data_IF_700891055907
#
_entry.id   IF_700891055907
#
_cell.length_a   1.000
_cell.length_b   1.000
_cell.length_c   1.000
_cell.angle_alpha   90.00
_cell.angle_beta   90.00
_cell.angle_gamma   90.00
#
_symmetry.space_group_name_H-M   'P 1'
#
loop_
_entity.id
_entity.type
_entity.pdbx_description
1 polymer ?
#
# COMPACT_ATOMS: atom_id res chain seq x y z
N UNK A 1 18.67 4.48 -14.43
CA UNK A 1 18.35 4.77 -12.78
C UNK A 1 19.92 5.26 -12.15
N UNK A 2 20.18 6.11 -11.71
CA UNK A 2 21.94 6.25 -11.33
C UNK A 2 22.24 5.45 -10.30
N UNK A 3 23.67 4.77 -10.23
CA UNK A 3 24.53 3.96 -10.06
C UNK A 3 23.93 3.62 -8.60
N UNK A 4 23.90 4.70 -7.56
CA UNK A 4 23.52 4.76 -6.33
C UNK A 4 22.46 4.05 -6.07
N UNK A 5 21.25 4.71 -7.06
CA UNK A 5 19.93 4.38 -7.10
C UNK A 5 19.49 3.23 -6.92
N UNK A 6 20.43 2.07 -8.07
CA UNK A 6 20.64 0.84 -8.16
C UNK A 6 20.96 -0.15 -7.19
N UNK A 7 21.63 0.63 -6.46
CA UNK A 7 22.41 -0.72 -5.14
C UNK A 7 21.80 -0.53 -4.30
N UNK A 8 20.78 0.84 -3.61
CA UNK A 8 19.83 0.81 -2.37
C UNK A 8 18.26 0.02 -2.92
N UNK A 9 18.22 0.44 -4.21
CA UNK A 9 16.92 -1.14 -4.27
C UNK A 9 17.14 -1.82 -4.34
N UNK A 10 18.30 -2.77 -4.79
CA UNK A 10 19.04 -3.98 -4.90
C UNK A 10 19.31 -4.75 -3.11
N UNK A 11 19.71 -3.58 -2.35
CA UNK A 11 19.80 -3.70 -0.91
C UNK A 11 18.49 -3.75 -0.04
N UNK A 12 17.49 -3.12 -0.61
CA UNK A 12 16.55 -3.27 0.05
C UNK A 12 15.62 -4.33 -0.30
N UNK A 13 15.50 -4.99 -1.36
CA UNK A 13 14.92 -6.30 -1.61
C UNK A 13 15.63 -7.64 -1.12
N UNK A 14 17.15 -7.24 -1.57
CA UNK A 14 18.03 -8.57 -0.38
C UNK A 14 17.52 -8.69 0.95
N UNK A 15 17.17 -7.40 1.66
CA UNK A 15 16.85 -7.40 3.07
C UNK A 15 15.40 -7.84 3.42
N UNK A 16 14.49 -7.31 2.20
CA UNK A 16 12.76 -7.82 2.21
C UNK A 16 13.03 -9.61 2.18
N UNK A 17 13.50 -9.93 1.21
CA UNK A 17 14.04 -11.37 1.05
C UNK A 17 14.65 -12.19 2.40
N UNK A 18 15.66 -11.98 3.11
CA UNK A 18 15.91 -12.47 4.15
C UNK A 18 14.53 -12.23 5.47
N UNK A 19 13.77 -10.92 5.90
CA UNK A 19 13.02 -11.07 6.22
C UNK A 19 11.85 -11.96 6.00
N UNK A 20 11.58 -11.96 4.96
CA UNK A 20 10.34 -13.17 4.33
C UNK A 20 10.44 -14.35 5.03
N UNK A 21 11.77 -15.10 4.54
CA UNK A 21 12.73 -16.40 4.62
C UNK A 21 12.83 -16.42 5.78
N UNK A 22 12.78 -15.50 6.83
CA UNK A 22 13.12 -15.79 8.42
C UNK A 22 11.74 -16.36 8.69
N UNK A 23 10.55 -16.13 8.27
CA UNK A 23 9.53 -16.54 9.16
C UNK A 23 9.28 -16.17 10.24
N UNK A 24 9.40 -14.63 10.40
CA UNK A 24 9.69 -14.44 12.10
C UNK A 24 9.25 -12.39 11.73
N UNK A 25 9.00 -12.11 10.57
CA UNK A 25 8.28 -10.44 9.97
C UNK A 25 7.08 -10.36 9.67
N UNK A 26 6.42 -9.56 9.90
CA UNK A 26 5.56 -8.85 9.35
C UNK A 26 5.96 -7.70 8.72
N UNK A 27 5.16 -6.83 7.46
CA UNK A 27 5.52 -5.49 7.01
C UNK A 27 4.03 -5.00 7.30
N UNK A 28 4.30 -3.80 8.05
CA UNK A 28 2.96 -2.63 8.19
C UNK A 28 2.75 -2.09 7.13
N UNK A 29 1.61 -1.94 6.85
CA UNK A 29 1.47 -1.16 5.67
C UNK A 29 0.39 0.21 5.77
N UNK A 30 0.79 1.29 6.23
CA UNK A 30 0.43 2.29 7.06
C UNK A 30 -0.49 3.13 5.77
N UNK A 31 -0.52 3.23 5.40
CA UNK A 31 -1.19 4.14 3.59
C UNK A 31 -1.21 2.90 2.30
N UNK A 32 -2.42 2.19 2.59
CA UNK A 32 -2.90 1.50 1.67
C UNK A 32 -3.75 2.13 0.69
N UNK A 33 -3.93 1.67 -0.74
CA UNK A 33 -4.29 1.94 -1.63
C UNK A 33 -5.44 1.40 -2.07
N UNK A 34 -5.62 0.09 -1.49
CA UNK A 34 -6.11 -0.94 -2.18
C UNK A 34 -7.73 -1.13 -2.39
N UNK A 35 -8.48 -1.52 -3.22
CA UNK A 35 -9.81 -1.57 -3.61
C UNK A 35 -9.82 -2.73 -3.94
N UNK A 36 -9.51 -4.30 -3.62
CA UNK A 36 -9.64 -5.49 -3.78
C UNK A 36 -10.29 -5.85 -3.32
N UNK A 37 -11.38 -4.92 -2.34
CA UNK A 37 -13.06 -5.74 -1.95
C UNK A 37 -14.15 -5.64 -2.86
N UNK A 38 -14.09 -4.25 -3.63
CA UNK A 38 -14.93 -3.94 -4.75
C UNK A 38 -14.51 -4.49 -6.23
N UNK A 39 -13.22 -4.75 -5.99
CA UNK A 39 -12.96 -5.40 -7.52
C UNK A 39 -13.01 -6.99 -7.81
N UNK A 40 -12.73 -7.51 -6.58
CA UNK A 40 -13.66 -8.94 -6.52
C UNK A 40 -14.74 -8.76 -6.18
N UNK A 41 -15.64 -8.10 -6.23
CA UNK A 41 -17.17 -8.54 -6.03
C UNK A 41 -17.38 -8.43 -7.39
N UNK A 42 -16.85 -7.27 -8.09
CA UNK A 42 -17.01 -7.72 -9.85
C UNK A 42 -16.53 -8.69 -10.65
N UNK A 43 -15.63 -9.43 -10.19
CA UNK A 43 -15.15 -10.64 -10.51
C UNK A 43 -15.83 -11.98 -10.32
N UNK A 44 -16.35 -11.39 -9.00
CA UNK A 44 -17.22 -12.64 -8.83
C UNK A 44 -18.83 -12.64 -9.02
N UNK A 45 -19.23 -11.17 -9.71
CA UNK A 45 -20.55 -11.09 -10.28
C UNK A 45 -21.42 -10.60 -9.29
N UNK A 46 -20.88 -10.61 -8.66
CA UNK A 46 -21.81 -9.72 -7.12
C UNK A 46 -22.21 -8.02 -7.64
N UNK A 47 -20.90 -7.61 -7.89
CA UNK A 47 -21.19 -6.22 -8.50
C UNK A 47 -21.22 -5.80 -9.83
N UNK A 48 -22.19 -4.79 -10.53
CA UNK A 48 -21.38 -4.58 -11.30
C UNK A 48 -20.18 -3.76 -11.66
N UNK A 49 -19.77 -3.50 -12.25
CA UNK A 49 -18.24 -2.33 -12.97
C UNK A 49 -19.65 -1.15 -13.01
N UNK A 50 -19.90 -1.11 -13.29
CA UNK A 50 -20.62 0.59 -13.87
C UNK A 50 -20.97 0.78 -11.72
N UNK A 51 -21.26 0.20 -10.65
CA UNK A 51 -22.31 -0.04 -9.54
C UNK A 51 -20.60 0.41 -8.76
N UNK A 52 -19.66 0.34 -9.03
CA UNK A 52 -18.35 0.58 -8.52
C UNK A 52 -18.14 1.99 -7.53
N UNK A 53 -18.03 1.92 -6.11
CA UNK A 53 -17.76 2.86 -5.55
C UNK A 53 -16.38 3.62 -5.29
N UNK A 54 -15.12 3.00 -5.89
CA UNK A 54 -14.28 3.34 -5.66
C UNK A 54 -13.40 3.66 -4.41
N UNK A 55 -14.06 2.65 -3.43
CA UNK A 55 -13.68 2.77 -1.96
C UNK A 55 -12.76 2.30 -1.74
N UNK A 56 -12.05 2.55 -0.89
CA UNK A 56 -10.42 1.75 -0.48
C UNK A 56 -11.17 1.00 0.76
N UNK A 57 -10.38 -0.20 0.60
CA UNK A 57 -11.02 -1.58 1.56
C UNK A 57 -10.35 -0.87 2.67
N UNK A 58 -9.27 0.10 3.33
CA UNK A 58 -9.33 0.58 4.97
C UNK A 58 -10.67 0.95 5.39
N UNK A 59 -11.52 1.85 4.01
CA UNK A 59 -12.55 2.52 5.32
C UNK A 59 -13.81 1.46 4.88
N UNK A 60 -13.69 0.36 3.98
CA UNK A 60 -14.95 -0.74 4.24
C UNK A 60 -14.71 -1.48 5.15
N UNK A 61 -13.33 -2.06 5.57
CA UNK A 61 -13.07 -2.42 6.77
C UNK A 61 -13.21 -1.95 8.44
N UNK A 62 -12.72 -0.50 8.22
CA UNK A 62 -12.92 0.48 9.43
C UNK A 62 -14.37 0.05 9.84
N UNK A 63 -15.34 0.17 8.92
CA UNK A 63 -16.98 -0.12 9.46
C UNK A 63 -17.18 -1.44 9.49
N UNK A 64 -17.00 -2.48 8.80
CA UNK A 64 -17.15 -4.08 9.33
C UNK A 64 -16.35 -4.93 10.52
N UNK A 65 -15.15 -4.50 10.61
CA UNK A 65 -13.97 -5.26 11.13
C UNK A 65 -14.53 -4.70 12.64
N UNK A 66 -14.48 -5.91 13.44
CA UNK A 66 -14.76 -5.68 14.93
C UNK A 66 -13.55 -5.37 15.58
N UNK A 67 -13.12 -4.59 16.63
CA UNK A 67 -11.63 -4.77 17.40
C UNK A 67 -11.39 -5.71 17.36
N UNK A 68 -9.91 -6.01 17.94
CA UNK A 68 -9.26 -6.96 18.61
C UNK A 68 -9.41 -8.26 17.26
N UNK A 69 -9.70 -7.97 16.07
CA UNK A 69 -9.74 -8.96 15.28
C UNK A 69 -8.93 -9.08 14.12
N UNK A 70 -8.35 -9.92 12.39
CA UNK A 70 -7.89 -9.83 12.01
C UNK A 70 -8.62 -10.70 10.25
N UNK A 71 -8.81 -9.58 9.79
CA UNK A 71 -9.45 -9.73 7.95
C UNK A 71 -8.66 -10.33 7.09
N UNK A 72 -8.18 -11.43 6.64
CA UNK A 72 -7.79 -12.13 5.64
C UNK A 72 -7.96 -11.83 4.02
N UNK A 73 -7.17 -10.88 3.11
CA UNK A 73 -7.53 -11.32 2.06
C UNK A 73 -7.88 -12.96 1.67
N UNK A 74 -6.83 -13.78 1.28
CA UNK A 74 -6.55 -14.63 0.76
C UNK A 74 -7.75 -15.61 1.08
N UNK A 75 -8.64 -15.23 2.40
CA UNK A 75 -9.94 -15.96 2.35
C UNK A 75 -11.39 -15.15 1.59
N UNK A 76 -11.24 -14.18 1.56
CA UNK A 76 -12.31 -13.48 0.81
C UNK A 76 -12.10 -13.47 -0.97
N UNK A 77 -10.81 -13.33 -0.99
CA UNK A 77 -10.76 -13.26 -2.76
C UNK A 77 -10.29 -14.99 -3.26
N UNK A 78 -10.26 -15.62 -2.24
CA UNK A 78 -10.13 -16.98 -2.83
C UNK A 78 -8.41 -17.57 -3.66
N UNK A 79 -8.07 -16.55 -2.82
CA UNK A 79 -6.48 -16.60 -3.32
C UNK A 79 -6.17 -15.85 -3.94
N UNK A 80 -6.86 -14.70 -5.28
CA UNK A 80 -6.13 -13.71 -5.37
C UNK A 80 -5.70 -12.77 -5.12
N UNK A 81 -4.67 -12.09 -5.32
CA UNK A 81 -3.59 -10.65 -4.94
C UNK A 81 -4.44 -9.70 -4.91
N UNK A 82 -4.90 -9.41 -3.49
CA UNK A 82 -5.44 -8.23 -3.54
C UNK A 82 -4.65 -6.61 -4.50
N UNK A 83 -3.37 -6.39 -4.76
CA UNK A 83 -2.87 -5.87 -5.28
C UNK A 83 -2.97 -6.19 -6.99
N UNK A 84 -3.18 -7.06 -7.32
CA UNK A 84 -3.50 -7.50 -8.66
C UNK A 84 -4.73 -6.87 -9.26
N UNK A 85 -5.88 -7.32 -7.94
CA UNK A 85 -7.31 -6.61 -7.89
C UNK A 85 -7.62 -5.44 -8.30
N UNK A 86 -6.39 -4.82 -7.21
CA UNK A 86 -7.10 -3.56 -7.31
C UNK A 86 -6.83 -2.65 -9.12
N UNK A 87 -5.09 -3.24 -9.26
CA UNK A 87 -5.41 -2.52 -10.45
C UNK A 87 -5.98 -2.80 -11.82
N UNK A 88 -6.86 -4.32 -11.62
CA UNK A 88 -7.35 -4.78 -12.44
C UNK A 88 -9.02 -3.63 -12.32
N UNK A 89 -8.97 -3.23 -11.17
CA UNK A 89 -10.00 -2.32 -11.06
C UNK A 89 -10.36 -1.13 -11.53
N UNK A 90 -9.17 -0.55 -11.46
CA UNK A 90 -8.57 0.55 -11.93
C UNK A 90 -8.48 0.22 -13.80
N UNK A 91 -8.36 -0.57 -14.05
CA UNK A 91 -8.27 -0.70 -15.61
C UNK A 91 -9.94 -1.06 -16.31
N UNK A 92 -10.41 -1.79 -15.56
CA UNK A 92 -11.83 -2.34 -15.96
C UNK A 92 -12.80 -1.08 -16.27
N UNK A 93 -12.11 0.57 -15.55
CA UNK A 93 -13.14 1.68 -15.62
C UNK A 93 -12.34 2.27 -16.69
N UNK A 94 -10.89 2.66 -16.55
CA UNK A 94 -10.27 2.72 -17.77
C UNK A 94 -10.92 2.25 -19.24
N UNK A 95 -10.88 1.12 -19.32
CA UNK A 95 -11.26 0.44 -20.59
C UNK A 95 -12.63 0.43 -21.03
N UNK A 96 -13.29 0.82 -19.68
CA UNK A 96 -14.95 0.37 -19.88
C UNK A 96 -14.96 -0.95 -19.84
N UNK A 97 -14.30 -1.84 -19.07
CA UNK A 97 -14.34 -2.91 -19.51
C UNK A 97 -16.28 -3.64 -19.15
N UNK A 98 -17.00 -4.31 -19.92
CA UNK A 98 -18.41 -4.66 -19.69
C UNK A 98 -18.16 -6.47 -19.87
N UNK A 99 -17.55 -6.82 -20.52
CA UNK A 99 -17.66 -8.46 -20.64
C UNK A 99 -16.97 -9.46 -20.02
N UNK A 100 -16.88 -10.75 -19.50
CA UNK A 100 -16.24 -11.56 -18.78
C UNK A 100 -15.05 -11.72 -19.55
N UNK A 101 -14.99 -11.89 -20.59
CA UNK A 101 -14.01 -12.07 -21.45
C UNK A 101 -13.20 -10.78 -21.35
N UNK A 102 -13.19 -9.35 -21.42
CA UNK A 102 -12.40 -8.38 -21.27
C UNK A 102 -11.69 -8.81 -19.67
N UNK A 103 -12.71 -8.93 -18.61
CA UNK A 103 -12.29 -8.60 -16.92
C UNK A 103 -11.17 -9.88 -17.36
N UNK A 104 -11.65 -11.28 -17.73
CA UNK A 104 -10.87 -12.17 -17.59
C UNK A 104 -8.97 -11.86 -18.34
N UNK A 105 -9.17 -10.85 -19.54
CA UNK A 105 -7.65 -11.02 -20.01
C UNK A 105 -7.33 -9.88 -19.29
N UNK A 106 -7.87 -8.88 -18.33
CA UNK A 106 -7.33 -7.63 -17.79
C UNK A 106 -6.65 -8.51 -16.63
N UNK A 107 -7.48 -9.32 -16.04
CA UNK A 107 -6.86 -10.16 -14.47
C UNK A 107 -5.31 -10.81 -14.86
N UNK A 108 -5.45 -11.92 -16.36
CA UNK A 108 -4.04 -12.24 -16.59
C UNK A 108 -3.08 -11.53 -16.93
N UNK A 109 -3.09 -10.63 -17.78
CA UNK A 109 -2.21 -9.34 -18.03
C UNK A 109 -1.66 -8.38 -16.79
N UNK A 110 -2.40 -8.63 -15.92
CA UNK A 110 -1.99 -7.65 -14.31
C UNK A 110 -1.43 -9.03 -13.78
N UNK A 111 -1.66 -10.12 -13.62
CA UNK A 111 -1.37 -11.30 -13.00
C UNK A 111 0.01 -11.07 -13.45
N UNK A 112 0.42 -11.53 -14.89
CA UNK A 112 1.52 -11.86 -15.89
C UNK A 112 2.93 -10.18 -15.08
N UNK A 113 2.10 -9.36 -15.17
CA UNK A 113 2.88 -7.79 -14.90
C UNK A 113 3.14 -7.45 -13.65
N UNK A 114 2.88 -8.05 -12.70
CA UNK A 114 2.91 -8.51 -11.17
C UNK A 114 3.75 -9.01 -11.04
N UNK A 115 3.81 -10.64 -11.46
CA UNK A 115 4.92 -11.57 -11.53
C UNK A 115 5.90 -11.08 -12.01
N UNK A 116 6.02 -10.26 -13.10
CA UNK A 116 7.70 -9.94 -13.93
C UNK A 116 7.50 -8.77 -12.70
N UNK A 117 7.47 -7.97 -12.29
CA UNK A 117 8.07 -7.26 -11.45
C UNK A 117 8.89 -7.50 -10.63
N UNK A 118 8.41 -8.51 -9.41
CA UNK A 118 8.14 -9.23 -8.26
C UNK A 118 9.79 -10.24 -8.59
N UNK A 119 9.52 -11.32 -9.92
CA UNK A 119 10.96 -11.67 -10.32
C UNK A 119 12.05 -10.68 -11.03
N UNK A 120 12.08 -9.53 -11.08
CA UNK A 120 12.72 -8.66 -11.92
C UNK A 120 13.53 -8.36 -10.30
N UNK A 121 13.34 -8.05 -9.15
CA UNK A 121 13.52 -7.84 -8.34
C UNK A 121 13.70 -8.63 -6.81
N UNK A 122 13.83 -10.27 -7.18
CA UNK A 122 14.21 -11.42 -6.53
C UNK A 122 13.60 -11.44 -5.78
N UNK A 123 11.89 -11.37 -5.62
CA UNK A 123 11.15 -11.67 -4.86
C UNK A 123 9.49 -12.27 -5.45
N UNK A 124 9.93 -12.86 -6.92
CA UNK A 124 9.08 -13.58 -7.70
C UNK A 124 8.25 -14.68 -6.44
N UNK A 125 9.59 -15.70 -6.07
CA UNK A 125 9.08 -17.01 -5.65
C UNK A 125 8.88 -17.08 -4.23
N UNK A 126 8.48 -16.24 -3.29
CA UNK A 126 8.21 -15.48 -2.38
C UNK A 126 6.68 -15.38 -2.60
N UNK A 127 5.81 -15.74 -1.77
CA UNK A 127 4.02 -15.89 -1.74
C UNK A 127 3.76 -15.32 -0.59
N UNK A 128 3.53 -14.03 -0.84
CA UNK A 128 3.19 -12.74 0.01
C UNK A 128 1.76 -12.84 0.14
N UNK A 129 0.87 -12.45 1.39
CA UNK A 129 -0.19 -12.48 1.27
C UNK A 129 -0.95 -11.37 1.93
N UNK A 130 -1.93 -10.79 2.23
CA UNK A 130 -1.97 -9.88 3.38
C UNK A 130 -3.44 -9.62 4.23
N UNK A 131 -3.45 -8.77 5.49
CA UNK A 131 -4.58 -8.64 5.93
C UNK A 131 -5.13 -7.66 6.64
N UNK A 132 -6.11 -7.20 6.87
CA UNK A 132 -5.83 -6.16 8.29
C UNK A 132 -6.04 -6.63 9.40
N UNK A 133 -5.62 -5.97 10.17
CA UNK A 133 -5.92 -6.57 11.63
C UNK A 133 -6.30 -5.01 12.25
N UNK A 134 -7.75 -5.09 13.17
CA UNK A 134 -7.94 -3.85 13.86
C UNK A 134 -7.86 -4.38 15.49
N UNK A 135 -6.55 -3.38 16.08
CA UNK A 135 -6.57 -3.38 17.43
C UNK A 135 -7.81 -2.94 18.52
N UNK A 136 -8.22 -1.43 18.12
CA UNK A 136 -9.02 -0.28 19.11
C UNK A 136 -10.22 -0.45 18.12
N UNK A 137 -11.63 -0.12 18.78
CA UNK A 137 -12.77 0.29 18.50
C UNK A 137 -12.30 1.32 17.64
N UNK A 138 -11.77 2.55 18.18
CA UNK A 138 -12.08 3.77 17.93
C UNK A 138 -10.85 4.33 17.07
N UNK A 139 -9.80 2.76 16.33
CA UNK A 139 -8.94 3.25 15.81
C UNK A 139 -8.59 2.55 14.41
N UNK A 140 -8.30 2.76 13.59
CA UNK A 140 -8.76 2.24 12.21
C UNK A 140 -7.74 1.46 12.12
N UNK A 141 -8.45 0.17 11.00
CA UNK A 141 -7.70 -0.66 11.13
C UNK A 141 -6.13 -0.93 10.11
N UNK A 142 -5.19 -1.87 10.19
CA UNK A 142 -3.94 -1.06 9.63
C UNK A 142 -3.78 -2.32 8.57
N UNK A 143 -3.28 -2.49 7.78
CA UNK A 143 -2.45 -3.26 6.49
C UNK A 143 -1.84 -4.24 6.96
N UNK A 144 -1.54 -5.45 6.63
CA UNK A 144 0.05 -5.91 7.04
C UNK A 144 -0.13 -6.93 5.55
N UNK A 145 1.47 -7.31 5.68
CA UNK A 145 1.60 -8.45 4.64
C UNK A 145 2.54 -9.12 5.23
N UNK A 146 2.35 -10.43 5.04
CA UNK A 146 3.66 -11.60 5.41
C UNK A 146 3.69 -12.72 4.15
N UNK A 147 4.48 -13.45 4.72
CA UNK A 147 4.68 -14.77 3.48
C UNK A 147 3.89 -15.77 4.14
N UNK A 148 3.58 -16.40 2.79
CA UNK A 148 2.13 -17.69 3.01
C UNK A 148 2.39 -18.89 4.61
N UNK A 149 3.16 -18.80 4.71
CA UNK A 149 3.95 -20.13 5.78
C UNK A 149 3.66 -19.31 7.53
N UNK A 150 3.35 -18.06 7.57
CA UNK A 150 3.50 -17.44 9.21
C UNK A 150 1.82 -17.46 9.34
N UNK A 151 1.96 -17.62 10.82
CA UNK A 151 0.52 -17.87 11.52
C UNK A 151 0.06 -16.11 11.34
N UNK A 152 -0.39 -15.88 10.97
CA UNK A 152 -0.70 -14.19 10.64
C UNK A 152 -1.91 -14.02 11.75
N UNK A 153 -2.98 -15.13 12.41
CA UNK A 153 -3.61 -14.49 13.45
C UNK A 153 -2.89 -14.69 14.77
N UNK A 154 -2.13 -15.97 14.81
CA UNK A 154 -0.82 -15.99 16.26
C UNK A 154 -0.16 -14.78 16.10
N UNK A 155 0.11 -14.18 15.24
CA UNK A 155 0.97 -12.96 14.83
C UNK A 155 0.25 -11.55 15.51
N UNK A 156 -0.73 -11.60 15.16
CA UNK A 156 -2.19 -10.41 15.51
C UNK A 156 -2.49 -10.37 16.77
N UNK A 157 -2.39 -11.87 17.59
CA UNK A 157 -2.72 -11.69 18.73
C UNK A 157 -1.71 -11.72 20.14
N UNK A 158 -0.12 -11.43 18.90
CA UNK A 158 1.15 -10.96 19.75
C UNK A 158 1.03 -9.05 19.58
N UNK A 159 0.66 -8.76 18.76
CA UNK A 159 0.81 -7.78 18.10
C UNK A 159 -0.36 -6.59 19.01
N UNK A 160 -1.64 -7.32 18.74
CA UNK A 160 -2.29 -6.24 19.92
C UNK A 160 -1.83 -5.51 20.66
N UNK A 161 -1.69 -6.19 21.80
CA UNK A 161 -1.24 -5.78 23.21
C UNK A 161 -0.02 -4.39 22.95
N UNK A 162 0.70 -4.65 22.17
CA UNK A 162 1.54 -3.43 21.66
C UNK A 162 1.21 -2.51 20.96
N UNK A 163 0.21 -3.06 20.43
CA UNK A 163 -0.69 -1.32 19.51
C UNK A 163 -1.04 0.23 20.29
N UNK A 164 -0.79 1.11 19.50
CA UNK A 164 -1.30 2.59 20.49
C UNK A 164 -2.76 2.32 20.32
N UNK A 165 -3.28 2.78 21.30
CA UNK A 165 -4.90 2.69 21.71
C UNK A 165 -5.26 4.25 20.40
N UNK A 166 -4.43 5.63 20.39
CA UNK A 166 -4.83 6.42 19.51
C UNK A 166 -4.46 5.84 17.96
N UNK A 167 -3.31 5.61 17.84
CA UNK A 167 -3.52 4.82 16.18
C UNK A 167 -4.09 3.99 15.75
N UNK A 168 -4.01 2.91 16.86
CA UNK A 168 -4.19 1.86 16.06
C UNK A 168 -2.69 0.83 15.81
N UNK A 169 -1.84 1.01 15.45
CA UNK A 169 -0.95 1.08 14.64
C UNK A 169 -0.16 0.20 16.22
N UNK A 170 1.23 -0.76 15.76
CA UNK A 170 2.48 -0.76 16.67
C UNK A 170 3.28 0.42 17.21
N UNK A 171 2.86 0.45 18.93
CA UNK A 171 3.55 1.79 19.26
C UNK A 171 5.27 1.97 18.58
N UNK A 172 5.90 0.51 18.23
CA UNK A 172 7.31 1.20 17.74
C UNK A 172 7.20 1.79 16.85
N UNK A 173 6.14 1.61 15.40
CA UNK A 173 6.20 2.19 14.69
C UNK A 173 6.23 3.67 14.52
N UNK A 174 5.13 4.17 15.79
CA UNK A 174 4.70 5.60 16.26
C UNK A 174 5.61 6.42 16.52
N UNK A 175 7.36 5.58 17.49
CA UNK A 175 8.52 6.40 18.15
C UNK A 175 9.18 6.51 16.36
N UNK A 176 9.19 5.29 15.54
CA UNK A 176 9.78 5.68 14.55
C UNK A 176 9.50 7.04 13.85
N UNK A 177 8.47 6.99 13.34
CA UNK A 177 7.79 8.03 12.55
C UNK A 177 8.30 9.42 13.18
N UNK A 178 7.91 9.67 14.82
CA UNK A 178 8.33 10.71 15.35
C UNK A 178 9.42 10.89 15.56
N UNK A 179 10.45 10.10 15.66
CA UNK A 179 12.35 10.14 15.37
C UNK A 179 12.83 10.48 14.09
N UNK A 180 12.25 9.80 13.30
CA UNK A 180 12.66 9.88 11.54
C UNK A 180 11.46 11.75 10.97
N UNK A 181 10.53 11.61 11.60
CA UNK A 181 9.62 12.81 11.35
C UNK A 181 10.54 14.24 11.20
N UNK A 182 10.39 14.62 10.28
CA UNK A 182 10.89 16.14 10.24
C UNK A 182 10.44 17.49 10.16
N UNK A 183 10.50 18.44 10.94
CA UNK A 183 9.63 19.26 11.51
C UNK A 183 9.14 19.87 10.35
N UNK A 184 7.37 20.40 10.24
CA UNK A 184 7.27 20.96 8.90
C UNK A 184 7.58 22.04 8.90
N UNK A 185 8.23 22.90 9.51
CA UNK A 185 8.61 24.19 9.54
C UNK A 185 10.18 24.08 8.52
N UNK A 186 10.98 22.66 8.84
CA UNK A 186 12.46 22.37 8.15
C UNK A 186 12.04 21.79 7.01
N UNK A 187 10.87 21.13 6.45
CA UNK A 187 10.30 20.69 5.01
C UNK A 187 10.18 22.22 4.43
N UNK A 188 9.45 23.17 5.01
CA UNK A 188 8.90 24.59 4.31
C UNK A 188 10.24 24.90 3.78
N UNK A 189 11.07 25.54 4.72
CA UNK A 189 12.61 26.16 4.40
C UNK A 189 13.36 25.25 3.57
N UNK A 190 13.29 23.54 3.76
CA UNK A 190 14.09 23.11 3.13
C UNK A 190 13.24 23.16 1.10
N UNK A 191 12.03 23.26 0.90
CA UNK A 191 11.43 23.45 -0.18
C UNK A 191 11.42 25.27 -0.41
N UNK A 192 11.67 26.00 -0.17
CA UNK A 192 12.22 27.34 -0.09
C UNK A 192 13.46 27.59 -0.82
N UNK A 193 14.12 26.80 -0.06
CA UNK A 193 15.85 27.28 0.05
C UNK A 193 15.77 26.17 -1.39
N UNK A 194 15.20 25.25 -2.25
CA UNK A 194 15.06 24.45 -3.32
C UNK A 194 14.71 25.23 -4.36
N UNK A 195 13.35 26.00 -4.05
CA UNK A 195 12.89 26.82 -4.92
C UNK A 195 13.64 28.26 -5.31
N UNK A 196 14.61 28.33 -4.43
CA UNK A 196 15.51 29.67 -4.47
C UNK A 196 16.56 29.64 -5.38
N UNK A 197 16.99 28.22 -4.79
CA UNK A 197 18.26 27.52 -5.98
C UNK A 197 18.16 27.48 -7.39
N UNK A 198 16.85 26.90 -7.68
CA UNK A 198 16.38 26.36 -8.61
C UNK A 198 16.02 27.53 -9.78
N UNK A 199 15.57 28.67 -9.14
CA UNK A 199 15.35 30.41 -9.63
C UNK A 199 16.27 30.75 -10.09
N UNK A 200 17.65 30.44 -9.11
CA UNK A 200 18.66 31.29 -9.08
C UNK A 200 19.65 30.59 -10.82
N UNK A 201 19.32 29.29 -10.85
CA UNK A 201 19.61 28.19 -11.96
C UNK A 201 19.40 28.40 -13.07
N UNK A 202 18.24 29.22 -13.64
CA UNK A 202 17.55 29.79 -14.79
C UNK A 202 16.40 28.97 -15.22
N UNK A 203 15.62 28.20 -14.26
CA UNK A 203 14.61 27.50 -14.94
C UNK A 203 13.19 28.77 -14.62
N UNK A 204 12.31 28.59 -15.58
CA UNK A 204 11.36 29.81 -15.56
C UNK A 204 10.21 29.54 -14.74
N UNK A 205 9.86 30.90 -14.10
CA UNK A 205 8.85 30.41 -12.71
C UNK A 205 7.94 29.40 -12.63
N UNK A 206 6.93 29.48 -13.84
CA UNK A 206 5.89 28.60 -14.11
C UNK A 206 6.21 27.12 -13.81
N UNK A 207 7.05 26.32 -14.52
CA UNK A 207 7.72 25.35 -14.58
C UNK A 207 7.98 25.20 -12.99
N UNK A 208 9.03 25.60 -12.31
CA UNK A 208 8.90 25.23 -11.21
C UNK A 208 7.92 25.32 -10.14
N UNK A 209 6.95 26.54 -10.60
CA UNK A 209 5.51 26.10 -9.60
C UNK A 209 4.98 24.65 -10.06
N UNK A 210 4.92 24.40 -11.28
CA UNK A 210 4.14 23.07 -11.50
C UNK A 210 4.76 22.11 -10.76
N UNK A 211 6.11 21.84 -10.83
CA UNK A 211 7.09 20.51 -10.56
C UNK A 211 7.12 20.69 -9.09
N UNK A 212 6.90 21.65 -7.69
CA UNK A 212 7.26 21.50 -6.42
C UNK A 212 5.72 21.83 -5.90
N UNK A 213 4.57 22.22 -6.64
CA UNK A 213 3.39 22.27 -6.20
C UNK A 213 2.37 20.98 -5.03
N UNK A 214 3.22 19.64 -5.63
CA UNK A 214 2.75 18.66 -4.95
C UNK A 214 3.19 18.65 -3.78
N UNK A 215 4.40 19.60 -3.35
CA UNK A 215 5.84 19.25 -1.84
C UNK A 215 5.26 21.03 -1.43
N UNK A 216 4.19 21.92 -2.10
CA UNK A 216 3.98 22.66 -1.05
C UNK A 216 3.33 21.91 0.39
N UNK A 217 3.46 22.75 1.54
CA UNK A 217 2.63 22.21 2.48
C UNK A 217 1.48 22.97 2.32
N UNK A 218 1.34 24.27 1.76
CA UNK A 218 -0.09 25.58 2.02
C UNK A 218 -1.09 24.75 1.53
N UNK A 219 -1.21 23.22 1.08
CA UNK A 219 -2.47 22.92 0.24
C UNK A 219 -3.47 22.64 0.95
N UNK A 220 -3.43 22.22 2.68
CA UNK A 220 -4.19 22.37 3.33
C UNK A 220 -4.67 23.52 4.34
N UNK A 221 -5.65 24.10 3.19
CA UNK A 221 -5.98 25.67 3.71
C UNK A 221 -7.09 25.40 2.75
#
# INVERSE_FOLDING_TARGET
MPPESKRAVDEIYAITRRLAESGKAIGVIKRSMLQAIEAYAIFSGELSPADARLVRDKYILDWLMPPRSAWLYEVYTKGEDPAVLSRCLERIIEEKAETAEDMKRILEEEKERFWTVRETFGIGDIDFRRAYIRAYADAPPFEVEYPAGLDTLGVAEKLLPVCNDATGLPFILDLIDHDIGVEEGLMRAYVEEVHARALDKTLRRKELKSMFNPLNPEKDI
#
